data_IF_664511537706
#
_entry.id   IF_664511537706
#
_cell.length_a   1.000
_cell.length_b   1.000
_cell.length_c   1.000
_cell.angle_alpha   90.00
_cell.angle_beta   90.00
_cell.angle_gamma   90.00
#
_symmetry.space_group_name_H-M   'P 1'
#
loop_
_entity.id
_entity.type
_entity.pdbx_description
1 polymer ?
#
# COMPACT_ATOMS: atom_id res chain seq x y z
N UNK A 1 -49.44 14.32 21.01
CA UNK A 1 -49.27 13.28 20.34
C UNK A 1 -50.15 13.21 19.02
N UNK A 2 -49.74 12.92 18.20
CA UNK A 2 -50.33 12.63 17.11
C UNK A 2 -50.12 11.44 15.64
N UNK A 3 -50.60 10.45 16.80
CA UNK A 3 -50.85 9.14 16.37
C UNK A 3 -51.31 9.06 14.47
N UNK A 4 -50.83 8.69 13.57
CA UNK A 4 -50.80 8.09 12.52
C UNK A 4 -50.93 9.48 11.70
N UNK A 5 -50.11 10.17 11.90
CA UNK A 5 -50.00 11.72 11.28
C UNK A 5 -48.57 11.87 10.74
N UNK A 6 -48.64 12.15 9.23
CA UNK A 6 -47.06 12.61 8.70
C UNK A 6 -46.94 13.84 8.42
N UNK A 7 -45.54 14.08 8.43
CA UNK A 7 -45.09 15.69 7.75
C UNK A 7 -45.24 15.52 6.53
N UNK A 8 -45.72 15.97 5.98
CA UNK A 8 -46.21 16.35 4.56
C UNK A 8 -45.10 17.71 4.05
N UNK A 9 -44.74 18.74 4.80
CA UNK A 9 -44.18 19.33 4.04
C UNK A 9 -43.75 20.74 4.76
N UNK A 10 -42.50 21.49 4.75
CA UNK A 10 -42.08 22.64 5.51
C UNK A 10 -42.12 23.53 4.74
N UNK A 11 -42.53 24.64 5.43
CA UNK A 11 -42.43 26.28 5.08
C UNK A 11 -40.82 27.06 5.54
N UNK A 12 -40.45 27.82 5.06
CA UNK A 12 -38.84 28.30 5.27
C UNK A 12 -38.36 29.31 4.40
N UNK A 13 -37.31 29.83 4.50
CA UNK A 13 -36.15 30.23 3.73
C UNK A 13 -34.58 30.28 4.03
N UNK A 14 -34.38 30.53 5.13
CA UNK A 14 -33.03 30.02 6.09
C UNK A 14 -33.12 29.63 7.30
N UNK A 15 -34.50 28.80 7.37
CA UNK A 15 -34.64 27.95 8.37
C UNK A 15 -35.84 27.97 8.19
N UNK A 16 -36.38 26.63 9.21
CA UNK A 16 -37.85 26.05 9.17
C UNK A 16 -38.74 27.25 10.26
N UNK A 17 -39.76 27.28 9.92
CA UNK A 17 -40.95 28.30 10.41
C UNK A 17 -41.88 27.64 10.24
N UNK A 18 -42.86 26.69 9.89
CA UNK A 18 -44.16 25.80 9.90
C UNK A 18 -43.59 24.49 9.28
N UNK A 19 -44.58 23.22 9.67
CA UNK A 19 -44.66 22.30 9.28
C UNK A 19 -46.48 22.01 8.96
N UNK A 20 -46.17 21.03 7.91
CA UNK A 20 -47.69 21.04 7.58
C UNK A 20 -47.75 19.25 7.79
N UNK A 21 -48.74 18.77 8.64
CA UNK A 21 -49.15 17.73 9.12
C UNK A 21 -50.43 16.71 8.46
N UNK A 22 -50.56 15.69 8.17
CA UNK A 22 -51.80 15.26 7.52
C UNK A 22 -51.97 14.25 8.46
N UNK A 23 -52.90 14.15 8.49
CA UNK A 23 -53.77 12.96 9.36
C UNK A 23 -55.18 12.34 9.34
N UNK A 24 -55.25 11.67 8.66
CA UNK A 24 -56.98 10.84 8.93
C UNK A 24 -57.94 11.43 7.39
N UNK A 25 -56.78 11.96 6.56
CA UNK A 25 -57.29 12.87 4.85
C UNK A 25 -57.47 14.05 5.66
N UNK A 26 -57.09 15.00 6.63
CA UNK A 26 -56.93 16.66 6.80
C UNK A 26 -55.96 17.13 6.99
N UNK A 27 -55.29 18.06 6.55
CA UNK A 27 -53.87 18.69 7.07
C UNK A 27 -54.01 20.20 7.65
N UNK A 28 -53.11 20.21 8.71
CA UNK A 28 -53.15 21.76 9.44
C UNK A 28 -51.38 21.89 10.00
N UNK A 29 -51.79 23.02 10.07
CA UNK A 29 -49.80 23.58 9.88
C UNK A 29 -49.80 23.93 11.49
N UNK A 30 -48.08 23.60 11.81
CA UNK A 30 -48.04 23.54 13.46
C UNK A 30 -46.51 24.77 13.09
N UNK A 31 -46.45 25.65 13.65
CA UNK A 31 -45.46 26.88 13.80
C UNK A 31 -44.16 25.87 14.51
N UNK A 32 -42.99 25.77 14.40
CA UNK A 32 -41.86 25.44 14.68
C UNK A 32 -40.61 25.99 14.29
N UNK A 33 -39.88 25.93 14.89
CA UNK A 33 -38.05 26.63 14.19
C UNK A 33 -37.12 24.71 13.95
N UNK A 34 -38.00 23.76 14.68
CA UNK A 34 -36.99 22.79 14.84
C UNK A 34 -37.94 21.60 14.41
N UNK A 35 -38.23 20.35 13.44
CA UNK A 35 -38.15 18.62 12.96
C UNK A 35 -37.07 17.68 13.41
N UNK A 36 -37.31 17.44 14.92
CA UNK A 36 -35.92 16.34 15.00
C UNK A 36 -37.17 15.02 14.35
N UNK A 37 -36.54 14.09 13.39
CA UNK A 37 -36.92 12.91 13.00
C UNK A 37 -36.27 11.55 13.57
N UNK A 38 -37.27 11.19 13.44
CA UNK A 38 -36.48 9.00 13.89
C UNK A 38 -37.35 8.31 13.29
N UNK A 39 -36.72 7.95 11.90
CA UNK A 39 -37.27 7.27 10.64
C UNK A 39 -36.66 5.97 10.99
N UNK A 40 -36.22 5.34 12.27
CA UNK A 40 -35.59 4.24 12.59
C UNK A 40 -33.98 4.08 12.99
N UNK A 41 -33.56 3.38 12.84
CA UNK A 41 -32.38 2.56 12.65
C UNK A 41 -31.25 1.90 12.04
N UNK A 42 -30.40 2.29 11.30
CA UNK A 42 -29.32 1.44 10.57
C UNK A 42 -28.94 0.66 11.41
N UNK A 43 -27.60 -0.58 11.36
CA UNK A 43 -27.11 -0.76 12.29
C UNK A 43 -26.08 -0.86 10.93
N UNK A 44 -24.59 -0.23 12.10
CA UNK A 44 -23.48 0.15 11.30
C UNK A 44 -22.78 -1.06 10.57
N UNK A 45 -23.09 -1.35 9.08
CA UNK A 45 -22.34 -2.94 8.58
C UNK A 45 -21.34 -2.59 8.28
N UNK A 46 -20.36 -1.63 8.38
CA UNK A 46 -19.06 -1.32 7.07
C UNK A 46 -18.33 -1.85 7.17
N UNK A 47 -17.88 -2.25 8.52
CA UNK A 47 -16.49 -3.20 9.08
C UNK A 47 -17.19 -4.97 8.87
N UNK A 48 -18.30 -5.27 9.17
CA UNK A 48 -18.68 -6.92 8.27
C UNK A 48 -18.52 -6.97 7.31
N UNK A 49 -18.93 -6.00 6.41
CA UNK A 49 -19.11 -6.09 4.58
C UNK A 49 -17.79 -5.80 4.25
N UNK A 50 -17.25 -5.53 4.80
CA UNK A 50 -15.31 -5.29 4.18
C UNK A 50 -14.21 -6.13 3.48
N UNK A 51 -15.19 -7.21 3.75
CA UNK A 51 -14.42 -8.77 3.34
C UNK A 51 -15.86 -9.26 2.53
N UNK A 52 -16.00 -8.34 1.59
CA UNK A 52 -17.44 -9.04 0.36
C UNK A 52 -18.35 -9.81 1.24
N UNK A 53 -18.56 -9.59 2.71
CA UNK A 53 -20.11 -9.62 3.29
C UNK A 53 -21.03 -9.16 3.11
N UNK A 54 -22.48 -9.76 2.81
CA UNK A 54 -23.52 -9.42 2.55
C UNK A 54 -24.24 -9.37 3.95
N UNK A 55 -24.90 -8.23 4.09
CA UNK A 55 -25.38 -8.11 5.01
C UNK A 55 -27.17 -9.02 4.92
N UNK A 56 -27.77 -9.38 5.40
CA UNK A 56 -29.25 -9.57 5.69
C UNK A 56 -29.88 -8.56 6.26
N UNK A 57 -31.58 -8.71 4.90
CA UNK A 57 -32.49 -8.02 5.40
C UNK A 57 -33.28 -8.46 7.12
N UNK A 58 -33.52 -7.76 7.66
CA UNK A 58 -34.69 -7.78 8.94
C UNK A 58 -35.69 -6.85 8.50
N UNK A 59 -37.24 -7.81 8.47
CA UNK A 59 -38.25 -6.95 8.66
C UNK A 59 -38.79 -6.14 9.93
N UNK A 60 -38.20 -7.04 10.92
CA UNK A 60 -38.67 -6.72 12.65
C UNK A 60 -38.36 -5.23 12.84
N UNK A 61 -36.75 -5.10 11.80
CA UNK A 61 -35.95 -3.66 12.12
C UNK A 61 -36.38 -2.75 11.25
N UNK A 62 -36.37 -3.19 10.07
CA UNK A 62 -36.86 -2.45 8.71
C UNK A 62 -35.75 -2.16 8.13
N UNK A 63 -34.21 -3.29 8.73
CA UNK A 63 -32.71 -2.60 8.02
C UNK A 63 -32.21 -3.79 8.08
N UNK A 64 -31.06 -3.64 6.96
CA UNK A 64 -29.72 -4.31 7.08
C UNK A 64 -29.41 -4.92 8.34
N UNK A 65 -29.10 -6.30 8.89
CA UNK A 65 -27.84 -6.86 9.68
C UNK A 65 -26.84 -7.71 9.06
N UNK A 66 -26.12 -7.40 10.56
CA UNK A 66 -24.86 -8.50 10.13
C UNK A 66 -25.03 -9.97 9.64
N UNK A 67 -24.27 -10.46 9.14
CA UNK A 67 -24.45 -12.16 8.78
C UNK A 67 -23.17 -12.85 10.24
N UNK A 68 -23.00 -13.52 11.01
CA UNK A 68 -22.12 -14.31 11.39
C UNK A 68 -21.30 -14.79 10.71
N UNK A 69 -20.04 -14.67 11.24
CA UNK A 69 -19.03 -14.86 10.00
C UNK A 69 -18.24 -14.34 9.47
N UNK A 70 -19.13 -13.31 8.65
CA UNK A 70 -18.69 -12.20 7.45
C UNK A 70 -17.00 -11.89 7.54
N UNK A 71 -16.74 -11.71 8.49
CA UNK A 71 -15.19 -11.34 9.19
C UNK A 71 -14.83 -12.41 9.66
N UNK A 72 -13.35 -12.91 9.78
CA UNK A 72 -13.18 -14.25 10.46
C UNK A 72 -12.61 -13.57 11.96
N UNK A 73 -13.19 -14.28 13.05
CA UNK A 73 -12.86 -13.64 14.35
C UNK A 73 -13.54 -12.67 14.59
N UNK A 74 -14.66 -11.73 13.86
CA UNK A 74 -15.11 -10.77 14.12
C UNK A 74 -16.87 -11.33 14.96
N UNK A 75 -17.11 -10.88 15.84
CA UNK A 75 -18.41 -10.39 16.01
C UNK A 75 -19.04 -9.13 16.31
N UNK A 76 -20.05 -9.05 15.78
CA UNK A 76 -21.39 -8.00 15.77
C UNK A 76 -21.69 -8.04 17.06
N UNK A 77 -21.93 -6.99 17.60
CA UNK A 77 -22.85 -6.82 19.30
C UNK A 77 -23.31 -5.43 19.06
N UNK A 78 -24.60 -5.17 20.30
CA UNK A 78 -25.29 -4.47 20.29
C UNK A 78 -26.44 -4.01 19.15
N UNK A 79 -26.57 -2.89 19.06
CA UNK A 79 -27.42 -2.16 17.97
C UNK A 79 -26.31 -2.27 15.98
N UNK A 80 -25.41 -2.65 16.75
CA UNK A 80 -24.37 -3.18 15.24
C UNK A 80 -24.95 -4.64 14.78
N UNK A 81 -25.55 -5.46 15.43
CA UNK A 81 -25.90 -6.98 15.54
C UNK A 81 -27.54 -6.89 15.03
N UNK A 82 -28.30 -5.91 15.78
CA UNK A 82 -29.96 -5.62 15.68
C UNK A 82 -30.36 -5.32 16.57
N UNK A 83 -29.56 -5.83 18.01
CA UNK A 83 -29.96 -5.61 19.30
C UNK A 83 -30.00 -4.20 19.92
N UNK A 84 -31.62 -3.49 19.36
CA UNK A 84 -31.87 -2.53 19.72
C UNK A 84 -31.74 -1.62 21.22
N UNK A 85 -31.91 -2.67 22.32
CA UNK A 85 -32.34 -2.12 23.35
C UNK A 85 -31.17 -2.06 23.95
N UNK A 86 -30.97 -1.60 25.45
CA UNK A 86 -29.92 -0.82 26.25
C UNK A 86 -29.26 -2.23 26.82
N UNK A 87 -30.54 -3.65 27.16
CA UNK A 87 -30.44 -4.81 27.83
C UNK A 87 -29.33 -5.49 27.16
N UNK A 88 -30.56 -5.21 25.73
CA UNK A 88 -29.44 -6.61 24.60
C UNK A 88 -28.56 -6.00 24.30
N UNK A 89 -28.08 -5.07 23.74
CA UNK A 89 -26.93 -4.67 23.84
C UNK A 89 -25.52 -5.10 24.94
N UNK A 90 -25.94 -5.21 25.96
CA UNK A 90 -25.29 -4.98 26.91
C UNK A 90 -24.94 -6.95 26.81
N UNK A 91 -25.87 -7.19 26.70
CA UNK A 91 -26.31 -9.28 27.01
C UNK A 91 -25.96 -9.54 25.82
N UNK A 92 -25.78 -8.76 24.50
CA UNK A 92 -24.55 -9.49 23.39
C UNK A 92 -23.50 -9.09 23.56
N UNK A 93 -22.84 -7.93 24.21
CA UNK A 93 -21.76 -7.78 24.27
C UNK A 93 -20.97 -8.64 25.29
N UNK A 94 -21.60 -9.00 26.22
CA UNK A 94 -21.29 -10.06 27.71
C UNK A 94 -20.94 -11.36 26.71
N UNK A 95 -21.67 -11.87 26.62
CA UNK A 95 -21.79 -13.16 26.06
C UNK A 95 -20.79 -13.15 24.88
N UNK A 96 -20.36 -12.41 23.57
CA UNK A 96 -19.14 -12.54 23.19
C UNK A 96 -17.91 -12.43 23.80
N UNK A 97 -17.89 -11.54 24.94
CA UNK A 97 -16.44 -11.15 25.72
C UNK A 97 -16.41 -12.41 26.39
N UNK A 98 -17.48 -13.18 26.89
CA UNK A 98 -16.68 -14.07 27.58
C UNK A 98 -16.49 -15.11 26.42
N UNK A 99 -16.92 -15.59 25.88
CA UNK A 99 -16.47 -16.41 24.58
C UNK A 99 -15.03 -16.07 24.06
N UNK A 100 -14.53 -15.06 24.11
CA UNK A 100 -13.32 -14.43 23.81
C UNK A 100 -12.03 -14.75 25.02
N UNK A 101 -12.73 -14.01 25.95
CA UNK A 101 -11.93 -14.51 27.23
C UNK A 101 -11.39 -15.63 27.36
N UNK A 102 -12.85 -16.38 27.00
CA UNK A 102 -12.34 -18.04 27.32
C UNK A 102 -11.48 -18.78 26.53
N UNK A 103 -11.49 -18.65 25.00
CA UNK A 103 -10.28 -18.25 24.07
C UNK A 103 -9.15 -18.06 23.87
N UNK A 104 -8.94 -17.10 25.13
CA UNK A 104 -7.68 -16.69 25.00
C UNK A 104 -7.00 -17.24 26.76
N UNK A 105 -7.82 -18.69 27.19
CA UNK A 105 -7.69 -19.49 28.46
C UNK A 105 -7.87 -18.36 29.47
N UNK A 106 -8.38 -17.45 29.55
CA UNK A 106 -8.78 -17.13 30.64
C UNK A 106 -10.36 -17.17 31.45
N UNK A 107 -10.06 -17.08 32.70
CA UNK A 107 -11.12 -17.00 33.20
C UNK A 107 -12.45 -15.75 33.83
N UNK A 108 -13.21 -15.17 33.40
CA UNK A 108 -13.66 -14.05 34.02
C UNK A 108 -14.84 -14.09 34.70
N UNK A 109 -15.84 -13.84 35.96
CA UNK A 109 -17.21 -13.73 36.48
C UNK A 109 -17.28 -12.18 36.31
N UNK A 110 -18.17 -11.96 35.21
CA UNK A 110 -18.74 -10.66 35.24
C UNK A 110 -19.73 -10.43 35.11
N UNK A 111 -20.90 -9.56 36.22
CA UNK A 111 -22.12 -9.58 36.52
C UNK A 111 -22.92 -8.82 34.99
N UNK A 112 -23.77 -9.32 34.65
CA UNK A 112 -24.38 -8.58 33.45
C UNK A 112 -25.02 -6.90 34.16
N UNK A 113 -25.06 -6.10 33.50
CA UNK A 113 -25.80 -5.04 34.16
C UNK A 113 -27.17 -4.68 34.10
N UNK A 114 -27.46 -4.24 34.54
CA UNK A 114 -29.37 -3.96 34.79
C UNK A 114 -29.23 -2.74 33.55
N UNK A 115 -30.37 -3.04 32.71
CA UNK A 115 -30.46 -1.85 31.65
C UNK A 115 -32.35 -1.93 31.43
N UNK A 116 -32.68 -1.12 30.43
CA UNK A 116 -33.74 -0.95 30.28
C UNK A 116 -33.66 -1.96 28.83
N UNK A 117 -35.19 -3.15 28.69
CA UNK A 117 -35.29 -3.14 27.56
C UNK A 117 -36.53 -3.91 26.94
N UNK A 118 -37.18 -2.42 26.82
CA UNK A 118 -37.80 -1.50 25.79
C UNK A 118 -38.23 -2.04 24.21
N UNK A 119 -39.05 -3.20 23.44
CA UNK A 119 -38.77 -3.60 22.74
C UNK A 119 -38.93 -2.91 21.56
N UNK A 120 -38.05 -2.70 20.68
CA UNK A 120 -37.94 -1.85 19.42
C UNK A 120 -39.05 -2.36 18.45
N UNK A 121 -39.86 -1.41 18.01
CA UNK A 121 -40.71 -1.43 17.15
C UNK A 121 -40.84 -0.45 15.76
N UNK A 122 -40.95 -0.62 14.70
CA UNK A 122 -40.92 0.39 13.49
C UNK A 122 -41.82 -0.03 12.76
N UNK A 123 -42.45 1.00 12.34
CA UNK A 123 -43.27 0.99 10.86
C UNK A 123 -42.86 1.87 10.23
N UNK A 124 -42.28 0.64 9.07
CA UNK A 124 -41.39 1.33 7.83
C UNK A 124 -42.08 2.95 7.07
N UNK A 125 -41.15 3.43 6.99
CA UNK A 125 -42.37 5.00 6.00
C UNK A 125 -40.93 5.32 5.64
N UNK A 126 -40.69 4.57 4.10
CA UNK A 126 -39.61 5.07 2.72
C UNK A 126 -39.93 6.30 2.29
N UNK A 127 -41.22 6.76 2.13
CA UNK A 127 -41.76 7.44 1.51
C UNK A 127 -42.86 8.05 2.00
N UNK A 128 -43.16 9.95 2.28
CA UNK A 128 -44.15 10.56 2.16
C UNK A 128 -44.62 11.13 0.80
N UNK A 129 -45.80 10.82 0.63
CA UNK A 129 -46.51 11.77 -0.76
C UNK A 129 -46.68 12.88 -0.56
N UNK A 130 -46.10 13.85 -0.97
CA UNK A 130 -46.69 15.56 -1.05
C UNK A 130 -47.56 15.60 -1.62
N UNK A 131 -47.73 17.07 -2.55
CA UNK A 131 -48.92 17.39 -2.83
C UNK A 131 -49.17 17.31 -4.70
N UNK A 132 -47.89 16.74 -5.08
CA UNK A 132 -47.27 16.34 -6.42
C UNK A 132 -46.67 17.75 -7.54
N UNK A 133 -46.47 18.42 -6.73
CA UNK A 133 -45.91 20.13 -7.15
C UNK A 133 -44.80 19.80 -7.88
N UNK A 134 -44.54 20.56 -9.19
CA UNK A 134 -42.97 20.26 -9.88
C UNK A 134 -41.64 20.69 -8.90
N UNK A 135 -42.21 21.39 -7.94
CA UNK A 135 -40.96 21.90 -7.24
C UNK A 135 -40.88 21.37 -5.69
N UNK A 136 -41.50 20.08 -5.31
CA UNK A 136 -41.83 19.54 -4.31
C UNK A 136 -40.34 18.59 -4.30
N UNK A 137 -39.66 18.55 -3.42
CA UNK A 137 -38.12 18.02 -2.72
C UNK A 137 -38.37 17.19 -1.84
N UNK A 138 -38.33 16.04 -2.37
CA UNK A 138 -38.39 14.41 -1.12
C UNK A 138 -36.85 14.37 -1.21
N UNK A 139 -36.18 14.99 0.02
CA UNK A 139 -34.47 14.42 -0.21
C UNK A 139 -34.29 13.16 0.26
N UNK A 140 -33.33 12.45 -0.16
CA UNK A 140 -32.62 11.25 0.50
C UNK A 140 -31.07 11.78 0.53
N UNK A 141 -30.13 12.26 -0.23
CA UNK A 141 -28.99 12.52 0.22
C UNK A 141 -28.92 14.39 0.54
N UNK A 142 -28.79 14.58 1.41
CA UNK A 142 -28.66 16.23 1.61
C UNK A 142 -27.31 16.58 0.88
N UNK A 143 -25.99 15.81 1.34
CA UNK A 143 -24.58 16.37 0.87
C UNK A 143 -24.43 17.02 -1.11
N UNK A 144 -25.47 15.75 -1.44
CA UNK A 144 -25.07 15.90 -2.84
C UNK A 144 -25.95 16.07 -3.52
N UNK A 145 -27.89 16.81 -2.81
CA UNK A 145 -28.55 17.17 -3.31
C UNK A 145 -30.01 15.95 -4.03
N UNK A 146 -29.70 14.63 -4.09
CA UNK A 146 -30.18 13.56 -3.98
C UNK A 146 -31.93 13.45 -3.79
N UNK A 147 -32.80 13.70 -4.60
CA UNK A 147 -34.28 13.24 -4.12
C UNK A 147 -34.80 12.18 -4.53
N UNK A 148 -36.19 11.52 -3.84
CA UNK A 148 -37.07 10.87 -4.55
C UNK A 148 -36.94 10.30 -6.17
N UNK A 149 -37.29 12.14 -6.69
CA UNK A 149 -37.31 11.81 -7.86
C UNK A 149 -36.42 11.41 -8.77
N UNK A 150 -34.81 11.56 -8.38
CA UNK A 150 -34.14 11.16 -9.19
C UNK A 150 -33.37 9.49 -9.32
N UNK A 151 -33.92 9.22 -8.37
CA UNK A 151 -33.75 7.77 -8.13
C UNK A 151 -34.99 7.06 -8.75
N UNK A 152 -36.25 7.59 -8.66
CA UNK A 152 -37.14 7.35 -9.99
C UNK A 152 -36.92 7.59 -11.64
N UNK A 153 -36.38 8.69 -11.67
CA UNK A 153 -35.67 8.63 -13.03
C UNK A 153 -34.81 7.92 -13.27
N UNK A 154 -33.63 7.94 -12.51
CA UNK A 154 -33.31 6.49 -12.85
C UNK A 154 -33.31 4.82 -13.14
N UNK A 155 -34.55 4.41 -12.03
CA UNK A 155 -35.22 3.19 -12.70
C UNK A 155 -36.15 3.47 -13.89
N UNK A 156 -36.52 4.89 -14.37
CA UNK A 156 -37.75 4.96 -15.74
C UNK A 156 -36.28 5.11 -16.84
N UNK A 157 -35.40 5.43 -16.63
CA UNK A 157 -34.50 4.87 -17.84
C UNK A 157 -33.62 3.84 -17.51
N UNK A 158 -34.21 3.33 -16.94
CA UNK A 158 -33.72 1.46 -17.62
C UNK A 158 -32.34 1.00 -16.21
N UNK A 159 -31.69 2.21 -15.31
CA UNK A 159 -30.76 1.78 -14.27
C UNK A 159 -31.46 1.08 -12.87
N UNK A 160 -31.80 -0.15 -12.79
CA UNK A 160 -32.16 -1.51 -12.03
C UNK A 160 -31.30 -2.05 -10.83
N UNK A 161 -30.06 -1.58 -11.16
CA UNK A 161 -29.14 -2.04 -10.19
C UNK A 161 -28.27 -0.68 -9.29
N UNK A 162 -29.05 -1.45 -8.03
CA UNK A 162 -28.23 -0.04 -7.10
C UNK A 162 -27.02 0.42 -7.37
N UNK A 163 -26.34 -0.14 -8.13
CA UNK A 163 -25.06 0.63 -8.11
C UNK A 163 -24.96 1.51 -9.36
N UNK A 164 -25.66 1.30 -10.28
CA UNK A 164 -26.46 2.04 -11.19
C UNK A 164 -27.32 3.46 -11.50
N UNK A 165 -27.98 3.31 -10.32
CA UNK A 165 -28.62 4.40 -9.67
C UNK A 165 -27.76 5.22 -9.26
N UNK A 166 -26.92 5.02 -8.02
CA UNK A 166 -25.83 5.03 -7.56
C UNK A 166 -24.83 6.21 -8.33
N UNK A 167 -24.42 5.48 -9.21
CA UNK A 167 -23.59 6.56 -10.44
C UNK A 167 -24.27 7.46 -10.99
N UNK A 168 -25.93 7.76 -11.28
CA UNK A 168 -26.85 8.08 -12.06
C UNK A 168 -27.10 9.37 -11.44
N UNK A 169 -27.62 9.24 -9.83
CA UNK A 169 -27.53 10.12 -9.07
C UNK A 169 -26.82 10.58 -8.18
N UNK A 170 -25.34 10.18 -8.13
CA UNK A 170 -24.62 10.54 -6.99
C UNK A 170 -24.88 10.32 -5.44
N UNK A 171 -26.06 9.54 -5.56
CA UNK A 171 -26.34 8.95 -3.81
C UNK A 171 -25.45 8.23 -3.24
N UNK A 172 -25.05 8.49 -1.95
CA UNK A 172 -24.28 8.07 -1.21
C UNK A 172 -22.82 8.13 -1.77
N UNK A 173 -22.67 9.15 -2.44
CA UNK A 173 -20.70 9.26 -2.91
C UNK A 173 -20.59 10.62 -2.26
N UNK A 174 -21.19 11.25 -1.26
CA UNK A 174 -20.92 12.20 -0.10
C UNK A 174 -19.99 12.12 0.69
N UNK A 175 -19.29 12.83 1.32
CA UNK A 175 -17.58 12.25 2.27
C UNK A 175 -18.59 11.74 3.27
N UNK A 176 -19.81 11.46 3.53
CA UNK A 176 -20.39 11.21 4.39
C UNK A 176 -20.84 9.39 4.35
N UNK A 177 -20.36 9.23 2.67
CA UNK A 177 -20.55 7.73 1.55
C UNK A 177 -22.27 7.18 2.34
N UNK A 178 -22.92 7.81 1.99
CA UNK A 178 -24.69 7.33 2.30
C UNK A 178 -24.94 6.99 3.76
N UNK A 179 -24.43 7.28 4.79
CA UNK A 179 -25.04 6.33 6.11
C UNK A 179 -25.80 6.78 6.63
N UNK A 180 -26.19 7.99 5.74
CA UNK A 180 -28.32 8.34 5.98
C UNK A 180 -29.24 8.18 5.52
N UNK A 181 -28.41 7.76 3.74
CA UNK A 181 -29.53 8.03 2.99
C UNK A 181 -29.74 6.91 1.91
N UNK A 182 -28.69 5.79 2.47
CA UNK A 182 -28.17 4.89 1.44
C UNK A 182 -30.00 3.78 1.24
N UNK A 183 -30.00 3.36 2.56
CA UNK A 183 -31.40 2.50 2.98
C UNK A 183 -32.92 3.11 2.40
N UNK A 184 -32.92 4.38 2.56
CA UNK A 184 -33.78 5.14 2.00
C UNK A 184 -33.89 5.34 0.55
N UNK A 185 -32.67 5.17 -0.54
CA UNK A 185 -32.69 5.61 -2.09
C UNK A 185 -32.98 4.09 -2.24
N UNK A 186 -32.17 3.17 -1.75
CA UNK A 186 -32.84 1.56 -2.00
C UNK A 186 -34.37 1.25 -1.66
N UNK A 187 -34.51 1.48 -0.95
CA UNK A 187 -36.57 1.28 -0.85
C UNK A 187 -36.73 2.13 -1.23
N UNK A 188 -36.55 3.03 -2.00
CA UNK A 188 -37.24 3.92 -2.92
C UNK A 188 -36.99 3.20 -5.03
N UNK A 189 -35.74 2.84 -4.93
CA UNK A 189 -35.35 2.02 -6.16
C UNK A 189 -35.96 0.66 -6.31
N UNK A 190 -36.65 0.30 -4.85
CA UNK A 190 -37.25 -1.12 -4.77
C UNK A 190 -38.12 -0.62 -5.17
N UNK A 191 -39.30 -0.43 -4.53
CA UNK A 191 -40.69 0.75 -4.92
C UNK A 191 -40.64 0.64 -6.34
N UNK A 192 -40.06 1.33 -7.14
CA UNK A 192 -39.56 1.86 -8.28
C UNK A 192 -39.32 1.27 -9.59
N UNK A 193 -39.15 -0.45 -8.69
CA UNK A 193 -38.78 -1.39 -9.72
C UNK A 193 -39.33 -2.32 -9.96
N UNK A 194 -40.32 -2.67 -8.97
CA UNK A 194 -41.07 -3.92 -8.24
C UNK A 194 -40.45 -4.40 -7.65
N UNK A 195 -39.25 -4.71 -7.01
CA UNK A 195 -38.50 -5.75 -6.31
C UNK A 195 -38.72 -5.25 -4.58
N UNK A 196 -38.18 -6.59 -4.32
CA UNK A 196 -38.07 -6.74 -2.73
C UNK A 196 -36.38 -5.46 -2.68
N UNK A 197 -36.58 -4.59 -1.24
CA UNK A 197 -35.69 -4.47 -0.19
C UNK A 197 -34.25 -5.73 -0.60
N UNK A 198 -34.24 -6.60 -0.20
CA UNK A 198 -33.23 -7.77 -0.45
C UNK A 198 -32.72 -8.06 -1.44
N UNK A 199 -33.73 -8.25 -2.06
CA UNK A 199 -33.35 -8.29 -3.56
C UNK A 199 -32.94 -7.28 -4.24
N UNK A 200 -32.63 -6.31 -4.19
CA UNK A 200 -32.58 -4.90 -5.12
C UNK A 200 -30.83 -4.78 -4.28
N UNK A 201 -30.21 -5.13 -2.96
CA UNK A 201 -29.65 -5.25 -2.74
C UNK A 201 -28.26 -4.20 -1.99
N UNK A 202 -27.23 -4.27 -0.87
CA UNK A 202 -26.54 -2.57 -0.74
C UNK A 202 -25.66 -2.21 -1.85
N UNK A 203 -25.21 -1.23 -1.73
CA UNK A 203 -24.12 -0.87 -2.31
C UNK A 203 -22.61 -1.43 -1.78
N UNK A 204 -21.40 -1.31 -2.57
CA UNK A 204 -20.44 -2.06 -1.84
C UNK A 204 -19.84 -1.15 -0.70
N UNK A 205 -19.54 -1.99 0.22
CA UNK A 205 -18.76 -1.11 1.31
C UNK A 205 -17.12 -1.46 1.21
N UNK A 206 -16.92 0.46 1.44
CA UNK A 206 -15.06 0.27 1.21
C UNK A 206 -14.63 1.07 2.20
N UNK A 207 -13.51 0.52 2.75
CA UNK A 207 -12.64 1.41 3.38
C UNK A 207 -12.32 2.72 2.82
N UNK A 208 -11.94 3.86 3.65
CA UNK A 208 -11.98 3.76 5.16
C UNK A 208 -13.59 3.96 5.56
N UNK A 209 -13.78 3.58 6.29
CA UNK A 209 -15.20 3.75 7.18
C UNK A 209 -15.38 5.23 7.14
N UNK A 210 -14.58 6.08 7.58
CA UNK A 210 -14.42 7.52 7.19
C UNK A 210 -13.07 8.20 6.79
N UNK A 211 -13.11 9.31 5.86
CA UNK A 211 -11.73 9.87 5.38
C UNK A 211 -10.91 9.65 6.33
N UNK A 212 -9.79 9.32 5.79
CA UNK A 212 -8.05 9.40 6.39
C UNK A 212 -7.39 10.52 5.80
N UNK A 213 -6.80 11.29 6.27
CA UNK A 213 -5.79 12.18 5.93
C UNK A 213 -4.38 11.43 5.05
N UNK A 214 -4.30 11.63 4.04
CA UNK A 214 -3.36 11.19 3.05
C UNK A 214 -1.74 11.27 4.10
N UNK A 215 -1.49 12.65 4.66
CA UNK A 215 -0.47 12.88 5.53
C UNK A 215 -0.35 11.46 6.78
N UNK A 216 -1.61 11.33 7.42
CA UNK A 216 -1.67 9.73 8.34
C UNK A 216 -1.05 8.90 7.96
N UNK A 217 -1.52 8.32 6.42
CA UNK A 217 -1.07 7.56 5.69
C UNK A 217 0.63 7.36 5.38
N UNK A 218 1.11 8.64 5.14
CA UNK A 218 2.32 9.07 5.08
C UNK A 218 3.47 9.21 6.13
N UNK A 219 2.84 8.57 7.09
CA UNK A 219 3.61 8.75 8.61
C UNK A 219 4.96 8.48 8.54
N UNK A 220 5.68 9.18 8.47
CA UNK A 220 7.53 9.29 8.50
C UNK A 220 8.13 9.37 7.10
N UNK A 221 7.42 8.79 5.43
CA UNK A 221 7.70 8.92 4.54
C UNK A 221 8.10 10.38 3.81
N UNK A 222 8.47 11.62 4.95
CA UNK A 222 8.82 12.58 4.27
C UNK A 222 10.40 13.11 3.86
N UNK A 223 10.81 13.36 3.46
CA UNK A 223 12.34 14.07 3.26
C UNK A 223 13.49 12.70 3.42
N UNK A 224 13.80 12.89 4.56
CA UNK A 224 15.25 12.07 4.50
C UNK A 224 14.53 10.41 4.90
N UNK A 225 13.20 10.62 5.69
CA UNK A 225 12.35 9.56 6.09
C UNK A 225 11.97 8.79 4.88
N UNK A 226 11.34 9.38 3.66
CA UNK A 226 11.39 8.89 2.46
C UNK A 226 12.07 6.85 2.00
N UNK A 227 12.93 7.50 2.59
CA UNK A 227 13.98 6.31 1.69
C UNK A 227 15.31 6.44 2.54
N UNK A 228 15.83 4.83 2.69
CA UNK A 228 16.98 5.05 3.50
C UNK A 228 18.15 5.98 2.71
N UNK A 229 19.04 6.11 3.16
CA UNK A 229 20.40 6.71 2.62
C UNK A 229 21.57 5.82 2.64
N UNK A 230 22.56 5.42 1.56
CA UNK A 230 23.83 4.31 1.72
C UNK A 230 24.84 5.29 1.23
N UNK A 231 26.10 5.02 2.29
CA UNK A 231 26.77 5.78 2.66
C UNK A 231 28.16 5.36 2.01
N UNK A 232 29.29 5.47 0.89
CA UNK A 232 30.24 4.93 1.18
C UNK A 232 30.78 5.18 2.50
N UNK A 233 32.36 4.22 2.50
CA UNK A 233 33.66 4.47 3.36
C UNK A 233 34.07 5.80 3.28
N UNK A 234 34.27 6.41 2.40
CA UNK A 234 34.54 7.16 1.34
C UNK A 234 33.31 8.96 1.43
N UNK A 235 32.70 8.30 1.69
CA UNK A 235 31.80 9.82 1.62
C UNK A 235 31.73 11.12 2.11
N UNK A 236 32.35 10.77 3.46
CA UNK A 236 32.77 12.05 4.04
C UNK A 236 34.43 12.65 3.56
N UNK A 237 35.19 11.86 3.10
CA UNK A 237 36.27 12.23 2.55
C UNK A 237 36.10 12.82 1.29
N UNK A 238 34.75 12.49 0.40
CA UNK A 238 34.56 13.19 -0.75
C UNK A 238 33.39 14.49 -0.38
N UNK A 239 32.91 14.82 0.31
CA UNK A 239 32.10 15.90 0.67
C UNK A 239 33.31 16.81 1.18
N UNK A 240 34.54 16.37 1.96
CA UNK A 240 35.41 17.10 2.06
C UNK A 240 36.09 18.15 1.11
N UNK A 241 36.08 17.07 0.44
CA UNK A 241 37.26 17.45 -1.05
C UNK A 241 35.86 18.62 -1.98
N UNK A 242 34.60 18.59 -2.14
CA UNK A 242 33.71 19.41 -2.27
C UNK A 242 32.53 18.57 -3.45
N UNK A 243 32.72 17.23 -3.55
CA UNK A 243 32.28 16.52 -4.19
C UNK A 243 30.84 16.87 -4.33
N UNK A 244 29.99 17.00 -5.55
CA UNK A 244 28.65 17.06 -5.55
C UNK A 244 28.43 15.55 -5.71
N UNK A 245 27.25 15.08 -4.69
CA UNK A 245 26.84 13.57 -5.01
C UNK A 245 25.83 13.55 -5.62
N UNK A 246 25.98 12.37 -6.36
CA UNK A 246 24.54 11.74 -7.16
C UNK A 246 23.68 10.50 -6.42
N UNK A 247 22.07 10.41 -6.83
CA UNK A 247 21.84 9.43 -6.49
C UNK A 247 22.08 8.08 -7.60
N UNK A 248 22.35 6.82 -7.02
CA UNK A 248 22.27 5.37 -7.99
C UNK A 248 21.83 4.38 -7.18
N UNK A 249 20.15 4.54 -7.09
CA UNK A 249 19.50 3.79 -6.35
C UNK A 249 19.64 4.43 -5.08
N UNK A 250 19.51 3.48 -3.94
CA UNK A 250 19.67 4.66 -2.45
C UNK A 250 21.29 4.53 -2.25
N UNK A 251 22.58 5.03 -2.99
CA UNK A 251 23.42 5.56 -2.67
C UNK A 251 24.12 6.47 -3.20
N UNK A 252 24.85 7.16 -2.21
CA UNK A 252 25.39 8.47 -2.48
C UNK A 252 26.37 8.30 -3.12
N UNK A 253 27.11 8.80 -4.36
CA UNK A 253 28.02 8.86 -5.16
C UNK A 253 29.19 9.95 -5.47
N UNK A 254 30.00 10.27 -5.54
CA UNK A 254 30.74 11.49 -5.94
C UNK A 254 30.25 11.31 -7.65
N UNK A 255 30.64 12.97 -7.75
CA UNK A 255 30.01 12.83 -9.28
C UNK A 255 31.67 12.69 -10.14
N UNK A 256 31.68 14.27 -9.40
CA UNK A 256 33.55 14.74 -9.84
C UNK A 256 33.98 15.38 -8.74
N UNK A 257 34.85 15.95 -8.47
CA UNK A 257 36.13 16.83 -8.00
C UNK A 257 36.50 18.05 -8.22
N UNK A 258 35.80 19.19 -7.78
CA UNK A 258 36.00 20.40 -8.34
C UNK A 258 37.41 20.85 -7.66
N UNK A 259 38.18 21.88 -8.40
CA UNK A 259 39.23 22.42 -8.01
C UNK A 259 38.85 23.91 -7.74
N UNK A 260 39.41 24.61 -6.69
CA UNK A 260 39.53 26.09 -6.71
C UNK A 260 40.00 26.63 -8.06
N UNK A 261 38.66 27.46 -8.45
CA UNK A 261 38.55 28.32 -10.33
C UNK A 261 38.13 27.06 -10.93
N UNK A 262 37.58 26.62 -10.83
CA UNK A 262 36.72 25.23 -11.74
C UNK A 262 35.16 25.54 -11.64
N UNK A 263 34.35 26.32 -12.58
CA UNK A 263 32.88 26.81 -12.04
C UNK A 263 31.91 26.39 -12.61
N UNK A 264 32.44 24.45 -13.98
CA UNK A 264 31.19 24.25 -14.22
C UNK A 264 32.13 22.43 -14.32
N UNK A 265 30.78 21.55 -13.74
CA UNK A 265 31.53 20.25 -13.95
C UNK A 265 32.01 19.69 -15.21
N UNK A 266 31.95 20.22 -16.19
CA UNK A 266 32.71 19.64 -17.25
C UNK A 266 34.33 20.27 -17.05
N UNK A 267 34.31 21.51 -16.78
CA UNK A 267 36.07 21.53 -16.18
C UNK A 267 36.24 20.55 -15.76
N UNK A 268 36.12 20.36 -14.19
CA UNK A 268 36.51 19.52 -13.44
C UNK A 268 36.46 18.33 -13.85
N UNK A 269 35.53 17.79 -14.76
CA UNK A 269 35.58 16.41 -15.37
C UNK A 269 36.92 16.07 -16.67
N UNK A 270 37.30 17.16 -17.40
CA UNK A 270 38.26 17.22 -18.37
C UNK A 270 39.33 17.36 -17.68
N UNK A 271 39.78 18.03 -16.88
CA UNK A 271 40.76 17.50 -15.83
C UNK A 271 40.58 16.59 -15.45
N UNK A 272 40.34 15.34 -14.89
CA UNK A 272 40.21 14.63 -14.41
C UNK A 272 40.39 13.42 -15.20
N UNK A 273 39.42 13.16 -16.57
CA UNK A 273 39.58 12.59 -17.33
C UNK A 273 40.84 13.09 -18.09
N UNK A 274 41.76 14.01 -18.48
CA UNK A 274 43.33 14.19 -18.98
C UNK A 274 44.02 13.45 -17.58
N UNK A 275 43.95 14.08 -16.63
CA UNK A 275 44.62 13.20 -15.38
C UNK A 275 44.55 11.47 -15.50
N UNK A 276 43.79 10.46 -15.20
CA UNK A 276 44.14 9.54 -15.88
C UNK A 276 44.08 8.80 -16.83
N UNK A 277 44.16 9.47 -18.30
CA UNK A 277 45.08 9.14 -19.39
C UNK A 277 46.45 9.59 -19.71
N UNK A 278 46.59 10.18 -18.68
CA UNK A 278 48.11 10.74 -18.75
C UNK A 278 48.77 10.63 -17.43
N UNK A 279 48.27 10.21 -16.55
CA UNK A 279 49.24 10.07 -14.99
C UNK A 279 48.08 8.99 -13.97
N UNK A 280 47.31 9.30 -13.26
CA UNK A 280 46.79 8.17 -12.81
C UNK A 280 45.41 8.59 -12.25
N UNK A 281 44.40 8.35 -11.51
CA UNK A 281 43.34 8.76 -11.21
C UNK A 281 42.29 7.56 -10.35
N UNK A 282 42.15 7.94 -9.30
CA UNK A 282 40.99 6.91 -8.32
C UNK A 282 39.77 7.34 -8.06
N UNK A 283 38.81 6.64 -8.53
CA UNK A 283 37.48 6.38 -8.52
C UNK A 283 37.04 5.01 -7.56
N UNK A 284 36.17 5.81 -6.34
CA UNK A 284 35.49 4.87 -5.17
C UNK A 284 34.36 4.16 -6.53
N UNK A 285 34.44 2.41 -6.40
CA UNK A 285 33.52 1.87 -6.58
C UNK A 285 33.32 0.57 -5.72
N UNK A 286 32.99 0.98 -4.69
CA UNK A 286 32.29 0.49 -3.51
C UNK A 286 30.94 0.39 -3.83
N UNK A 287 30.46 0.89 -4.27
CA UNK A 287 28.77 0.12 -4.24
C UNK A 287 28.44 -0.73 -5.73
N UNK A 288 29.12 -1.02 -6.16
CA UNK A 288 29.08 -2.37 -7.59
C UNK A 288 28.48 -3.24 -6.36
N UNK A 289 27.25 -4.33 -6.99
CA UNK A 289 27.47 -5.80 -6.35
C UNK A 289 28.36 -5.95 -6.18
N UNK A 290 28.50 -7.10 -4.74
CA UNK A 290 29.89 -7.92 -4.59
C UNK A 290 28.79 -9.53 -4.38
N UNK A 291 29.12 -10.62 -4.89
CA UNK A 291 28.89 -11.93 -4.53
C UNK A 291 30.02 -12.79 -4.85
N UNK A 292 30.14 -13.84 -3.79
CA UNK A 292 31.14 -14.57 -2.87
C UNK A 292 30.53 -15.85 -3.32
N UNK A 293 30.92 -16.51 -4.68
CA UNK A 293 30.61 -17.51 -4.93
C UNK A 293 31.12 -18.73 -4.74
N UNK A 294 30.97 -20.18 -3.85
CA UNK A 294 31.78 -21.05 -3.78
C UNK A 294 31.09 -22.76 -4.07
N UNK A 295 32.05 -23.61 -4.01
CA UNK A 295 31.46 -24.90 -4.06
C UNK A 295 32.02 -25.61 -5.44
N UNK A 296 31.62 -27.01 -5.64
CA UNK A 296 32.15 -27.34 -6.81
C UNK A 296 31.75 -27.60 -8.35
N UNK A 297 30.44 -26.70 -8.09
CA UNK A 297 29.56 -26.62 -9.03
C UNK A 297 29.36 -24.86 -9.20
N UNK A 298 30.17 -24.51 -9.07
CA UNK A 298 30.74 -22.99 -9.15
C UNK A 298 30.04 -22.44 -10.48
N UNK A 299 31.56 -23.27 -11.33
CA UNK A 299 31.49 -22.41 -12.85
C UNK A 299 30.73 -22.67 -13.84
N UNK A 300 29.68 -24.57 -12.87
CA UNK A 300 29.00 -24.45 -14.32
C UNK A 300 27.70 -23.91 -13.74
N UNK A 301 27.14 -23.36 -12.68
CA UNK A 301 26.25 -22.23 -12.50
C UNK A 301 26.69 -21.02 -13.06
N UNK A 302 27.96 -20.21 -13.03
CA UNK A 302 27.99 -19.24 -13.87
C UNK A 302 27.65 -19.62 -15.53
N UNK A 303 28.20 -20.82 -15.57
CA UNK A 303 27.92 -20.84 -17.22
C UNK A 303 26.29 -20.85 -17.58
N UNK A 304 25.80 -21.27 -16.74
CA UNK A 304 23.81 -21.01 -16.48
C UNK A 304 23.59 -19.96 -16.72
N UNK A 305 24.39 -18.86 -15.62
CA UNK A 305 23.55 -17.54 -15.86
C UNK A 305 24.27 -16.38 -16.70
N UNK A 306 25.49 -17.05 -17.01
CA UNK A 306 25.87 -15.90 -17.94
C UNK A 306 26.06 -16.19 -19.33
N UNK A 307 26.10 -15.83 -20.56
CA UNK A 307 26.28 -16.14 -21.64
C UNK A 307 27.11 -16.25 -22.46
N UNK A 308 28.09 -16.38 -21.68
CA UNK A 308 29.56 -16.65 -21.65
C UNK A 308 30.00 -17.70 -20.54
N UNK A 309 30.80 -19.02 -20.98
CA UNK A 309 31.35 -19.17 -19.97
C UNK A 309 32.50 -19.40 -19.11
N UNK A 310 32.39 -19.98 -17.92
CA UNK A 310 33.42 -19.49 -16.65
C UNK A 310 34.06 -20.53 -15.90
N UNK A 311 33.42 -21.44 -16.11
CA UNK A 311 33.91 -22.65 -16.04
C UNK A 311 35.37 -23.25 -16.41
N UNK A 312 35.62 -22.63 -17.69
CA UNK A 312 37.14 -22.93 -18.02
C UNK A 312 38.01 -21.89 -17.66
N UNK A 313 37.27 -20.93 -16.92
CA UNK A 313 38.23 -19.77 -16.53
C UNK A 313 39.68 -19.77 -15.57
N UNK A 314 40.69 -19.99 -15.83
CA UNK A 314 42.16 -20.29 -15.23
C UNK A 314 41.96 -19.59 -14.14
N UNK A 315 42.53 -20.27 -12.80
CA UNK A 315 42.69 -19.72 -11.27
C UNK A 315 43.05 -18.19 -11.48
N UNK A 316 43.04 -17.52 -10.60
CA UNK A 316 43.89 -15.38 -11.38
C UNK A 316 43.58 -14.99 -12.25
N UNK A 317 42.61 -15.41 -12.41
CA UNK A 317 42.02 -14.76 -14.21
C UNK A 317 40.70 -14.18 -13.90
N UNK A 318 40.22 -12.93 -14.81
CA UNK A 318 38.99 -12.38 -14.13
C UNK A 318 38.35 -12.40 -15.53
N UNK A 319 37.01 -12.32 -15.72
CA UNK A 319 36.22 -12.54 -16.91
C UNK A 319 34.92 -11.74 -16.77
N UNK A 320 34.67 -10.86 -17.93
CA UNK A 320 33.13 -9.88 -18.09
C UNK A 320 32.55 -11.08 -18.66
N UNK A 321 31.16 -10.77 -18.18
CA UNK A 321 30.34 -11.69 -18.56
C UNK A 321 29.00 -10.79 -18.39
N UNK A 322 28.22 -11.05 -19.69
CA UNK A 322 26.37 -10.51 -19.82
C UNK A 322 25.53 -11.35 -19.00
N UNK A 323 24.48 -10.87 -18.19
CA UNK A 323 23.42 -11.98 -18.11
C UNK A 323 22.51 -11.38 -18.83
N UNK A 324 21.24 -12.08 -19.46
CA UNK A 324 20.29 -11.70 -20.13
C UNK A 324 19.17 -12.65 -19.07
N UNK A 325 17.79 -12.15 -19.25
CA UNK A 325 16.75 -12.48 -18.93
C UNK A 325 16.21 -13.66 -20.15
N UNK A 326 15.20 -14.46 -19.72
CA UNK A 326 14.57 -15.55 -20.19
C UNK A 326 14.09 -14.73 -22.13
N UNK A 327 13.94 -13.26 -22.01
CA UNK A 327 13.34 -12.47 -23.46
C UNK A 327 15.14 -12.38 -23.77
N UNK A 328 15.80 -12.45 -23.91
CA UNK A 328 17.34 -12.31 -24.02
C UNK A 328 17.53 -11.17 -24.60
N UNK A 329 16.72 -10.00 -23.40
CA UNK A 329 17.07 -8.61 -22.82
C UNK A 329 18.58 -8.70 -21.79
N UNK A 330 19.26 -7.57 -21.78
CA UNK A 330 20.70 -7.73 -20.71
C UNK A 330 19.48 -6.70 -19.41
N UNK A 331 19.81 -8.35 -18.54
CA UNK A 331 19.53 -8.37 -16.99
C UNK A 331 20.43 -7.20 -16.40
N UNK A 332 21.76 -7.58 -16.34
CA UNK A 332 22.91 -6.93 -15.62
C UNK A 332 24.48 -7.59 -16.34
N UNK A 333 25.50 -6.78 -16.29
CA UNK A 333 26.31 -7.11 -16.60
C UNK A 333 27.64 -7.02 -15.20
N UNK A 334 29.14 -7.65 -15.53
CA UNK A 334 29.76 -7.63 -14.57
C UNK A 334 31.11 -8.07 -15.05
N UNK A 335 32.11 -8.48 -13.79
CA UNK A 335 33.42 -9.30 -13.82
C UNK A 335 33.00 -9.97 -12.64
N UNK A 336 33.20 -11.64 -13.28
CA UNK A 336 33.90 -12.58 -11.92
C UNK A 336 35.30 -12.67 -12.27
N UNK A 337 36.04 -12.71 -11.09
CA UNK A 337 37.20 -13.05 -10.34
C UNK A 337 37.30 -14.88 -10.20
N UNK A 338 38.47 -15.57 -10.49
CA UNK A 338 38.00 -16.49 -10.08
C UNK A 338 39.62 -16.79 -9.37
N UNK A 339 39.00 -16.92 -8.21
CA UNK A 339 40.14 -16.88 -6.88
C UNK A 339 40.67 -18.16 -6.38
N UNK A 340 39.77 -19.26 -6.88
CA UNK A 340 40.04 -20.62 -6.73
C UNK A 340 39.75 -21.58 -7.43
N UNK A 341 39.86 -22.93 -7.35
CA UNK A 341 39.28 -24.22 -8.22
C UNK A 341 37.76 -23.65 -8.18
N UNK A 342 36.98 -23.68 -6.63
CA UNK A 342 35.66 -23.98 -6.66
C UNK A 342 35.28 -22.16 -6.23
N UNK A 343 35.88 -21.05 -6.32
CA UNK A 343 35.87 -20.24 -5.50
C UNK A 343 36.11 -18.14 -6.77
N UNK A 344 34.88 -18.30 -6.77
CA UNK A 344 34.30 -16.88 -7.31
C UNK A 344 33.73 -15.68 -6.89
N UNK A 345 34.61 -14.36 -7.29
CA UNK A 345 33.80 -13.29 -6.73
C UNK A 345 33.10 -12.31 -7.99
N UNK A 346 32.07 -12.58 -7.63
CA UNK A 346 31.50 -12.25 -8.66
C UNK A 346 31.06 -10.06 -9.00
N UNK A 347 31.32 -9.59 -9.67
CA UNK A 347 30.84 -7.70 -9.04
C UNK A 347 29.47 -7.43 -10.66
N UNK A 348 28.47 -6.88 -9.93
CA UNK A 348 27.10 -6.67 -10.73
C UNK A 348 27.14 -5.03 -10.77
N UNK A 349 26.58 -4.24 -11.33
CA UNK A 349 26.14 -2.99 -11.45
C UNK A 349 25.57 -2.67 -9.71
N UNK A 350 25.82 -1.40 -9.69
CA UNK A 350 24.85 -0.79 -8.52
C UNK A 350 24.32 -0.93 -7.62
N UNK A 351 22.91 -0.52 -9.11
CA UNK A 351 21.64 -0.40 -8.68
C UNK A 351 21.08 -1.60 -8.79
N UNK A 352 21.65 -2.85 -9.63
CA UNK A 352 21.01 -4.23 -9.80
C UNK A 352 21.38 -5.07 -8.92
N UNK A 353 22.24 -4.87 -8.09
CA UNK A 353 23.21 -5.57 -7.06
C UNK A 353 22.25 -6.58 -6.29
N UNK A 354 20.81 -6.61 -5.34
CA UNK A 354 19.84 -7.00 -4.72
C UNK A 354 18.92 -8.04 -5.94
N UNK A 355 18.48 -7.44 -7.17
CA UNK A 355 17.94 -7.86 -8.50
C UNK A 355 18.75 -9.08 -8.74
N UNK A 356 20.38 -9.03 -9.01
CA UNK A 356 21.11 -10.13 -9.57
C UNK A 356 21.22 -11.37 -8.57
N UNK A 357 21.55 -10.73 -6.74
CA UNK A 357 21.22 -11.97 -5.81
C UNK A 357 20.23 -12.87 -5.62
N UNK A 358 18.98 -12.02 -6.07
CA UNK A 358 17.36 -12.73 -5.92
C UNK A 358 17.79 -13.42 -7.20
N UNK A 359 18.20 -13.26 -8.79
CA UNK A 359 18.03 -14.08 -9.58
C UNK A 359 18.72 -15.09 -9.58
N UNK A 360 19.86 -15.14 -8.65
CA UNK A 360 20.98 -16.28 -8.50
C UNK A 360 19.99 -17.24 -7.69
N UNK A 361 19.52 -17.01 -6.36
CA UNK A 361 18.64 -17.40 -6.10
C UNK A 361 17.50 -18.26 -6.38
N UNK A 362 16.74 -17.45 -7.15
CA UNK A 362 15.40 -18.32 -7.79
C UNK A 362 16.59 -19.29 -9.30
N UNK A 363 17.06 -18.89 -9.51
CA UNK A 363 18.06 -19.89 -10.44
C UNK A 363 18.25 -21.22 -9.93
N UNK A 364 19.18 -21.39 -8.86
CA UNK A 364 19.55 -21.98 -8.35
C UNK A 364 18.30 -22.77 -7.34
N UNK A 365 17.45 -22.07 -6.73
CA UNK A 365 16.04 -22.87 -5.94
C UNK A 365 15.12 -23.62 -7.03
N UNK A 366 15.30 -23.02 -8.05
CA UNK A 366 14.17 -23.45 -9.74
C UNK A 366 14.82 -24.43 -10.20
N UNK A 367 16.43 -24.43 -10.62
CA UNK A 367 16.64 -25.01 -11.82
C UNK A 367 18.00 -25.73 -11.42
N UNK A 368 18.67 -25.73 -10.11
CA UNK A 368 19.72 -26.09 -10.11
C UNK A 368 19.66 -26.67 -8.20
N UNK A 369 18.61 -26.46 -7.86
CA UNK A 369 18.67 -27.10 -6.27
C UNK A 369 19.30 -28.59 -6.25
N UNK A 370 19.99 -29.40 -6.76
CA UNK A 370 21.10 -30.62 -6.58
C UNK A 370 22.37 -30.18 -6.91
N UNK A 371 22.37 -28.57 -6.97
CA UNK A 371 24.04 -27.94 -7.72
C UNK A 371 24.44 -27.88 -5.93
N UNK A 372 25.76 -28.32 -5.74
CA UNK A 372 26.41 -27.67 -4.80
C UNK A 372 27.43 -26.63 -5.15
N UNK A 373 26.24 -25.83 -4.89
CA UNK A 373 26.76 -24.15 -5.16
C UNK A 373 26.24 -23.44 -3.84
N UNK A 374 27.11 -22.30 -3.19
CA UNK A 374 26.57 -21.42 -2.30
C UNK A 374 27.32 -20.48 -2.51
N UNK A 375 26.60 -19.31 -2.58
CA UNK A 375 26.39 -17.50 -2.79
C UNK A 375 25.98 -16.64 -1.95
N UNK A 376 26.78 -15.79 -1.50
CA UNK A 376 26.32 -14.25 -0.54
C UNK A 376 26.96 -13.28 -1.27
N UNK A 377 26.08 -12.40 -0.82
CA UNK A 377 26.23 -11.20 -0.64
C UNK A 377 27.32 -10.62 0.08
N UNK A 378 28.43 -10.01 -0.13
CA UNK A 378 29.40 -9.57 0.33
C UNK A 378 29.53 -8.00 -0.36
N UNK A 379 28.29 -6.95 -0.84
CA UNK A 379 28.76 -6.05 -1.34
C UNK A 379 29.04 -4.74 -0.60
N UNK A 380 28.57 -4.89 0.94
CA UNK A 380 29.11 -4.11 1.91
C UNK A 380 30.24 -4.38 2.76
N UNK A 381 30.63 -5.62 2.54
CA UNK A 381 31.95 -6.05 3.43
C UNK A 381 32.95 -5.75 2.57
N UNK A 382 32.63 -5.18 1.61
CA UNK A 382 34.30 -4.91 0.61
C UNK A 382 34.13 -3.52 -0.08
N UNK A 383 35.41 -2.61 0.35
CA UNK A 383 35.31 -1.57 0.19
C UNK A 383 36.73 -1.81 -1.44
N UNK A 384 36.04 -1.11 -2.46
CA UNK A 384 36.76 -1.05 -3.99
C UNK A 384 36.83 0.07 -4.43
N UNK A 385 37.80 0.48 -5.03
CA UNK A 385 38.82 1.11 -5.49
C UNK A 385 39.24 1.05 -6.96
N UNK A 386 39.28 1.85 -7.85
CA UNK A 386 39.75 1.59 -8.72
C UNK A 386 41.01 2.53 -9.40
N UNK A 387 41.96 2.03 -9.33
CA UNK A 387 43.06 2.97 -9.56
C UNK A 387 43.57 2.75 -11.01
N UNK A 388 43.50 3.59 -11.94
CA UNK A 388 43.74 3.47 -13.38
C UNK A 388 44.54 5.06 -14.14
N UNK A 389 45.13 4.33 -14.91
CA UNK A 389 46.32 5.86 -15.85
C UNK A 389 47.46 4.34 -15.77
N UNK A 390 48.51 5.29 -16.68
CA UNK A 390 49.57 4.68 -16.74
C UNK A 390 50.53 4.82 -15.88
N UNK A 391 49.94 5.87 -14.58
CA UNK A 391 51.35 5.50 -13.40
C UNK A 391 50.51 4.59 -12.09
N UNK A 392 49.20 3.94 -12.62
CA UNK A 392 48.45 2.95 -11.83
C UNK A 392 49.36 1.89 -11.09
N UNK A 393 50.14 1.43 -12.01
CA UNK A 393 50.85 0.35 -11.56
C UNK A 393 52.12 0.96 -10.20
N UNK A 394 52.38 2.08 -11.10
CA UNK A 394 53.38 2.22 -10.07
C UNK A 394 52.92 2.63 -8.56
N UNK A 395 51.21 3.89 -8.71
CA UNK A 395 50.88 3.75 -7.69
C UNK A 395 50.24 2.66 -6.20
N UNK A 396 49.87 1.35 -6.98
CA UNK A 396 49.39 0.32 -6.08
C UNK A 396 50.77 -0.20 -5.79
N UNK A 397 51.82 -0.12 -6.61
CA UNK A 397 53.20 -1.09 -5.78
C UNK A 397 53.69 0.11 -4.49
N UNK A 398 53.07 1.53 -4.36
CA UNK A 398 53.99 1.99 -3.42
C UNK A 398 53.57 1.71 -2.20
N UNK A 399 51.42 1.07 -2.41
CA UNK A 399 51.14 0.60 -1.15
C UNK A 399 51.41 -0.98 0.01
N UNK A 400 50.84 -1.85 -1.65
CA UNK A 400 51.16 -2.86 -1.27
C UNK A 400 52.35 -3.64 -0.69
N UNK A 401 52.56 -4.55 0.24
CA UNK A 401 53.97 -4.54 0.42
C UNK A 401 55.08 -5.54 -0.11
N UNK A 402 54.52 -6.59 -1.41
CA UNK A 402 54.86 -7.30 -1.59
C UNK A 402 54.48 -6.34 -3.59
N UNK A 403 55.36 -5.91 -4.51
CA UNK A 403 55.39 -5.05 -5.96
C UNK A 403 54.17 -6.50 -6.89
N UNK A 404 53.46 -6.05 -7.32
CA UNK A 404 52.61 -6.60 -8.24
C UNK A 404 52.79 -6.65 -9.47
N UNK A 405 52.88 -7.68 -10.28
CA UNK A 405 52.70 -7.98 -12.17
C UNK A 405 51.47 -8.56 -12.20
N UNK A 406 50.71 -8.44 -12.56
CA UNK A 406 49.55 -9.13 -12.87
C UNK A 406 49.16 -8.70 -15.09
N UNK A 407 49.05 -9.63 -15.45
CA UNK A 407 48.53 -9.44 -17.05
C UNK A 407 47.16 -9.01 -16.91
N UNK A 408 46.84 -8.57 -17.94
CA UNK A 408 45.78 -7.89 -18.21
C UNK A 408 44.47 -9.30 -17.98
N UNK A 409 43.65 -8.17 -17.08
CA UNK A 409 42.57 -9.63 -16.27
C UNK A 409 42.93 -10.78 -15.58
N UNK A 410 43.92 -10.46 -14.53
CA UNK A 410 44.77 -10.89 -13.77
C UNK A 410 44.28 -10.42 -12.31
N UNK A 411 44.13 -11.78 -11.31
CA UNK A 411 44.05 -11.27 -10.26
C UNK A 411 44.69 -11.82 -9.28
N UNK A 412 45.11 -11.27 -8.17
CA UNK A 412 46.04 -12.26 -7.02
C UNK A 412 45.62 -11.21 -5.43
N UNK A 413 45.61 -11.92 -4.45
CA UNK A 413 45.60 -11.43 -3.00
C UNK A 413 46.76 -10.80 -3.00
N UNK A 414 46.89 -9.79 -2.01
CA UNK A 414 47.91 -8.64 -1.54
C UNK A 414 47.61 -7.84 -0.50
N UNK A 415 48.51 -8.11 0.59
CA UNK A 415 48.62 -7.45 1.61
C UNK A 415 48.83 -5.68 1.57
N UNK A 416 48.13 -5.29 2.30
CA UNK A 416 48.32 -3.64 2.62
C UNK A 416 47.87 -3.33 4.30
N UNK A 417 49.34 -2.59 4.51
CA UNK A 417 49.04 -2.35 5.90
C UNK A 417 49.13 -3.58 7.29
N UNK A 418 49.84 -4.33 6.57
CA UNK A 418 49.49 -5.78 7.98
C UNK A 418 48.65 -6.87 7.87
N UNK A 419 47.17 -5.97 7.11
CA UNK A 419 46.33 -6.43 6.07
C UNK A 419 46.16 -7.90 5.11
N UNK A 420 46.16 -9.15 5.13
CA UNK A 420 46.00 -10.00 3.62
C UNK A 420 45.15 -9.82 3.66
N UNK A 421 44.51 -9.67 2.22
CA UNK A 421 43.81 -9.98 1.50
C UNK A 421 43.25 -10.77 0.43
#
# INVERSE_FOLDING_TARGET
>A
MHLGAEVVGSRGRHGLRAITVRKGGETFEVETDCLAMSGGWNPTLHLTCHMNGRPRWSEELAAFVPIDGAVPGLVAVGAANGSMSTHGALSTGHAAALKMVKALGRKVALALPEAEDAPYTIKPLWQVEGKGSRNERAWLDFANDVTTKDVKLSAQEGFRSVEHMKRYTTQGMAPDQGKSSNVAALAVLADATGRGIPETGTTVYRPPYTPVSIAAMGAGGRAAGFAPQRFMTSDKASRDRGAPMIEAGLWYRPSYFPKPGETTWREACDREVTMVRHAVGVADVSTLGKIDIQGPDAGRFLDFVYTNTFSTLPVGRVRYGLMLREDGLVLDDGTSARLGDNHYLMTTTTAAAGLVMRHLDFVHQAFCADWQVRFISVTESWAQFAVAGPKARALVNSFVEAPVDLPFMGVAPVRVGGVAG
#
